data_IF_867669717025
#
_entry.id   IF_867669717025
#
_cell.length_a   1.000
_cell.length_b   1.000
_cell.length_c   1.000
_cell.angle_alpha   90.00
_cell.angle_beta   90.00
_cell.angle_gamma   90.00
#
_symmetry.space_group_name_H-M   'P 1'
#
loop_
_entity.id
_entity.type
_entity.pdbx_description
1 polymer ?
#
# COMPACT_ATOMS: atom_id res chain seq x y z
N UNK A 1 6.39 8.37 -16.96
CA UNK A 1 6.57 6.61 -16.30
C UNK A 1 5.60 6.00 -16.10
N UNK A 2 5.37 5.15 -16.44
CA UNK A 2 3.95 3.91 -15.89
C UNK A 2 4.27 2.83 -15.82
N UNK A 3 3.33 3.16 -14.89
CA UNK A 3 3.20 1.83 -13.64
C UNK A 3 1.87 1.29 -13.96
N UNK A 4 2.39 -0.27 -13.76
CA UNK A 4 1.19 -0.92 -13.90
C UNK A 4 0.99 -1.56 -11.75
N UNK A 5 0.12 -1.66 -11.51
CA UNK A 5 -0.38 -1.09 -9.91
C UNK A 5 -1.51 -2.96 -10.32
N UNK A 6 -0.86 -3.66 -9.15
CA UNK A 6 -2.15 -4.48 -8.96
C UNK A 6 -2.07 -4.93 -7.07
N UNK A 7 -3.44 -5.47 -6.98
CA UNK A 7 -3.35 -5.53 -5.40
C UNK A 7 -5.31 -5.01 -4.43
N UNK A 8 -5.15 -5.52 -4.06
CA UNK A 8 -6.53 -5.57 -2.96
C UNK A 8 -6.60 -3.87 -2.18
N UNK A 9 -7.66 -3.50 -2.11
CA UNK A 9 -8.05 -2.23 -2.42
C UNK A 9 -9.36 -2.46 -0.84
N UNK A 10 -9.77 -1.40 -0.36
CA UNK A 10 -10.40 -1.23 0.70
C UNK A 10 -11.44 0.65 0.57
N UNK A 11 -12.24 0.15 1.41
CA UNK A 11 -12.79 1.75 1.83
C UNK A 11 -12.92 1.94 3.12
N UNK A 12 -11.58 3.04 3.53
CA UNK A 12 -11.88 3.27 4.78
C UNK A 12 -12.87 4.26 4.96
N UNK A 13 -13.80 3.76 6.77
CA UNK A 13 -14.98 4.86 6.80
C UNK A 13 -14.75 5.02 7.91
N UNK A 14 -14.65 6.36 8.67
CA UNK A 14 -14.50 7.29 9.59
C UNK A 14 -15.84 7.66 10.30
N UNK A 15 -16.02 7.28 11.15
CA UNK A 15 -17.59 7.39 12.21
C UNK A 15 -16.97 8.09 13.03
N UNK A 16 -16.87 9.81 13.19
CA UNK A 16 -17.17 10.47 14.90
C UNK A 16 -18.20 10.25 14.90
N UNK A 17 -18.27 10.52 16.76
CA UNK A 17 -19.35 10.77 16.88
C UNK A 17 -18.65 11.07 19.04
N UNK A 18 -19.70 11.49 19.31
CA UNK A 18 -19.54 11.75 21.23
C UNK A 18 -19.70 10.54 21.97
N UNK A 19 -18.89 10.13 22.66
CA UNK A 19 -18.97 8.72 23.68
C UNK A 19 -19.03 9.82 25.24
N UNK A 20 -20.48 9.68 25.79
CA UNK A 20 -20.71 10.31 26.75
C UNK A 20 -21.26 9.72 28.15
N UNK A 21 -21.49 8.25 27.92
CA UNK A 21 -22.13 6.97 28.67
C UNK A 21 -21.17 6.02 28.24
N UNK A 22 -21.60 4.40 29.03
CA UNK A 22 -21.77 3.06 28.86
C UNK A 22 -22.83 3.14 28.94
N UNK A 23 -23.07 1.78 27.81
CA UNK A 23 -24.45 1.19 27.63
C UNK A 23 -24.80 0.57 29.47
N UNK A 24 -25.81 0.69 29.44
CA UNK A 24 -26.61 0.09 30.78
C UNK A 24 -26.30 -1.41 30.43
N UNK A 25 -26.79 -2.17 29.36
CA UNK A 25 -26.96 -3.73 29.17
C UNK A 25 -25.57 -4.06 29.42
N UNK A 26 -24.83 -3.56 29.03
CA UNK A 26 -23.46 -4.34 28.84
C UNK A 26 -22.10 -3.21 28.93
N UNK A 27 -21.05 -3.11 29.67
CA UNK A 27 -19.93 -2.62 29.92
C UNK A 27 -19.50 -1.95 28.55
N UNK A 28 -20.04 -1.56 27.47
CA UNK A 28 -19.44 -0.37 26.03
C UNK A 28 -19.87 0.68 26.18
N UNK A 29 -19.47 1.29 25.62
CA UNK A 29 -19.25 2.98 25.12
C UNK A 29 -20.54 2.67 24.45
N UNK A 30 -21.05 3.59 24.69
CA UNK A 30 -22.52 4.34 23.61
C UNK A 30 -21.73 5.63 22.58
N UNK A 31 -21.76 5.18 21.25
CA UNK A 31 -21.01 6.69 20.15
C UNK A 31 -22.34 7.39 19.80
N UNK A 32 -22.86 8.33 19.86
CA UNK A 32 -23.55 8.96 19.02
C UNK A 32 -23.23 9.43 17.84
N UNK A 33 -23.43 9.37 16.81
CA UNK A 33 -22.53 9.44 15.84
C UNK A 33 -22.79 10.94 15.28
N UNK A 34 -21.97 11.78 14.53
CA UNK A 34 -22.38 13.50 13.69
C UNK A 34 -21.42 13.23 12.75
N UNK A 35 -20.46 12.87 12.37
CA UNK A 35 -20.17 12.86 10.92
C UNK A 35 -19.22 11.99 10.48
N UNK A 36 -19.23 11.29 9.10
CA UNK A 36 -18.80 10.40 8.76
C UNK A 36 -17.93 10.73 7.51
N UNK A 37 -16.32 10.60 7.58
CA UNK A 37 -15.18 10.60 6.50
C UNK A 37 -15.30 9.26 5.72
N UNK A 38 -14.98 9.21 4.18
CA UNK A 38 -14.72 7.60 3.47
C UNK A 38 -13.31 8.36 2.91
N UNK A 39 -12.47 7.22 2.82
CA UNK A 39 -11.21 7.09 2.09
C UNK A 39 -11.09 5.68 1.27
N UNK A 40 -10.00 5.97 0.14
CA UNK A 40 -9.83 4.68 -0.38
C UNK A 40 -8.26 4.66 0.30
N UNK A 41 -8.38 3.02 0.88
CA UNK A 41 -7.23 2.37 1.53
C UNK A 41 -6.89 1.79 0.61
N UNK A 42 -5.27 0.74 1.30
CA UNK A 42 -4.99 -0.37 0.28
C UNK A 42 -4.33 -0.43 -0.70
N UNK A 43 -4.46 -0.65 -2.13
CA UNK A 43 -3.69 -0.37 -3.40
C UNK A 43 -4.14 0.95 -3.60
N UNK A 44 -5.30 1.49 -3.32
CA UNK A 44 -5.79 2.80 -3.67
C UNK A 44 -4.95 3.91 -2.73
N UNK A 45 -4.45 3.59 -1.75
CA UNK A 45 -3.73 4.70 -1.13
C UNK A 45 -1.83 4.91 -1.70
N UNK A 46 -1.28 3.48 -2.65
CA UNK A 46 -0.50 3.53 -3.19
C UNK A 46 -0.22 4.01 -4.37
N UNK A 47 -1.62 3.95 -5.00
CA UNK A 47 -2.40 4.34 -6.31
C UNK A 47 -2.10 5.97 -6.05
N UNK A 48 -2.87 6.92 -5.44
CA UNK A 48 -2.92 8.15 -4.98
C UNK A 48 -1.13 8.67 -4.59
N UNK A 49 -0.93 8.11 -3.70
CA UNK A 49 0.65 8.48 -4.17
C UNK A 49 2.12 8.47 -5.04
N UNK A 50 1.72 7.56 -5.60
CA UNK A 50 2.06 7.20 -7.30
C UNK A 50 1.56 8.42 -8.52
N UNK A 51 0.73 8.61 -8.08
CA UNK A 51 0.22 9.79 -9.02
C UNK A 51 0.67 11.03 -8.40
N UNK A 52 0.76 11.53 -6.84
CA UNK A 52 1.16 12.80 -6.69
C UNK A 52 2.35 13.05 -7.03
N UNK A 53 3.12 11.97 -7.12
CA UNK A 53 5.04 11.63 -7.67
C UNK A 53 4.53 11.71 -8.96
N UNK A 54 3.68 12.25 -10.27
CA UNK A 54 3.27 12.50 -11.56
C UNK A 54 3.69 11.48 -12.04
N UNK A 55 3.50 10.00 -11.70
CA UNK A 55 3.43 8.67 -12.43
C UNK A 55 2.21 8.73 -13.20
N UNK A 56 2.25 7.99 -14.51
CA UNK A 56 1.23 7.93 -15.03
C UNK A 56 0.41 5.76 -14.31
N UNK A 57 -0.14 5.58 -13.35
CA UNK A 57 -0.80 4.63 -13.21
C UNK A 57 -2.13 4.10 -13.60
N UNK A 58 -1.92 2.46 -14.22
CA UNK A 58 -2.68 1.62 -14.28
C UNK A 58 -2.78 0.70 -13.17
N UNK A 59 -4.25 0.20 -12.76
CA UNK A 59 -4.75 -0.11 -11.52
C UNK A 59 -5.24 -1.03 -11.45
N UNK A 60 -4.90 -2.68 -11.63
CA UNK A 60 -6.42 -3.72 -11.12
C UNK A 60 -5.96 -3.68 -9.81
N UNK A 61 -7.40 -4.05 -9.56
CA UNK A 61 -8.27 -4.09 -7.99
C UNK A 61 -9.45 -5.12 -7.74
N UNK A 62 -9.84 -5.85 -6.78
CA UNK A 62 -10.76 -6.66 -6.62
C UNK A 62 -11.90 -5.53 -6.96
N UNK A 63 -12.94 -5.96 -7.41
CA UNK A 63 -13.81 -5.16 -7.35
C UNK A 63 -15.45 -5.37 -6.04
N UNK A 64 -14.85 -6.61 -5.42
CA UNK A 64 -16.06 -6.76 -3.74
C UNK A 64 -15.25 -5.64 -3.05
N UNK A 65 -16.40 -4.85 -2.95
CA UNK A 65 -16.41 -4.02 -1.41
C UNK A 65 -15.69 -4.27 -0.06
N UNK A 66 -14.35 -4.53 -0.39
CA UNK A 66 -14.19 -4.31 1.54
C UNK A 66 -14.31 -3.36 2.04
N UNK A 67 -15.04 -3.46 3.45
CA UNK A 67 -15.05 -1.74 4.10
C UNK A 67 -14.35 -1.92 5.38
N UNK A 68 -13.73 -0.94 5.58
CA UNK A 68 -13.45 -0.57 7.38
C UNK A 68 -13.41 0.09 7.78
N UNK A 69 -14.75 0.23 9.19
CA UNK A 69 -15.00 1.30 9.28
C UNK A 69 -14.49 1.25 10.91
N UNK A 70 -14.55 2.55 10.99
CA UNK A 70 -13.60 2.90 12.40
C UNK A 70 -14.35 3.72 13.35
N UNK A 71 -15.36 3.77 15.06
CA UNK A 71 -15.56 4.40 15.28
C UNK A 71 -14.95 5.15 16.20
N UNK A 72 -14.76 6.64 16.49
CA UNK A 72 -13.58 7.94 17.08
C UNK A 72 -14.58 8.32 18.01
N UNK A 73 -14.08 8.59 18.89
CA UNK A 73 -15.20 9.78 20.30
C UNK A 73 -14.10 10.86 19.35
N UNK A 74 -14.94 11.67 18.99
CA UNK A 74 -14.18 13.37 18.22
C UNK A 74 -13.46 14.32 19.17
N UNK A 75 -13.99 13.88 20.65
CA UNK A 75 -13.48 14.55 21.57
C UNK A 75 -11.85 14.54 21.67
N UNK A 76 -11.85 12.75 22.16
CA UNK A 76 -10.47 12.08 22.58
C UNK A 76 -9.78 12.12 21.49
N UNK A 77 -10.13 12.01 20.48
CA UNK A 77 -9.57 11.12 18.76
C UNK A 77 -9.22 9.79 19.37
N UNK A 78 -10.15 9.01 20.16
CA UNK A 78 -9.62 7.73 20.81
C UNK A 78 -10.58 7.25 19.40
N UNK A 79 -9.76 5.38 19.09
CA UNK A 79 -11.00 4.73 18.32
C UNK A 79 -11.29 3.40 19.07
N UNK A 80 -12.36 3.74 19.60
CA UNK A 80 -13.37 2.92 20.24
C UNK A 80 -13.62 1.67 19.66
N UNK A 81 -14.07 1.28 18.48
CA UNK A 81 -14.37 -0.35 17.74
C UNK A 81 -13.62 0.15 16.46
N UNK A 82 -13.10 -1.06 15.58
CA UNK A 82 -13.07 -1.09 14.07
C UNK A 82 -14.26 -2.41 13.76
N UNK A 83 -14.81 -2.35 12.79
CA UNK A 83 -15.59 -3.21 12.39
C UNK A 83 -15.26 -3.57 10.75
N UNK A 84 -14.08 -4.86 10.42
CA UNK A 84 -13.69 -5.58 9.00
C UNK A 84 -15.37 -5.90 8.27
N UNK A 85 -15.69 -5.47 7.28
CA UNK A 85 -16.53 -6.20 6.35
C UNK A 85 -15.68 -6.82 4.76
N UNK A 86 -15.58 -8.01 4.92
CA UNK A 86 -14.35 -8.38 3.88
C UNK A 86 -15.17 -9.45 3.26
N UNK A 87 -15.80 -9.20 2.27
CA UNK A 87 -16.45 -10.37 1.35
C UNK A 87 -15.25 -11.43 0.81
N UNK A 88 -15.90 -12.10 0.31
CA UNK A 88 -15.05 -13.31 -0.51
C UNK A 88 -14.50 -12.91 -2.08
N UNK A 89 -13.30 -12.31 -1.98
CA UNK A 89 -12.67 -11.79 -3.04
C UNK A 89 -12.20 -12.65 -4.13
N UNK A 90 -12.91 -12.35 -5.18
CA UNK A 90 -12.33 -12.87 -6.50
C UNK A 90 -11.02 -12.76 -6.80
N UNK A 91 -9.98 -13.89 -7.38
CA UNK A 91 -8.83 -13.83 -7.64
C UNK A 91 -8.74 -13.12 -9.02
N UNK A 92 -7.72 -12.47 -9.10
CA UNK A 92 -7.68 -11.69 -10.48
C UNK A 92 -7.19 -12.68 -11.52
N UNK A 93 -8.15 -12.37 -12.37
CA UNK A 93 -8.56 -13.41 -13.38
C UNK A 93 -7.46 -12.97 -14.53
N UNK A 94 -6.57 -14.49 -14.58
CA UNK A 94 -5.70 -14.48 -15.54
C UNK A 94 -5.84 -14.71 -16.67
N UNK A 95 -5.94 -14.14 -17.99
CA UNK A 95 -5.56 -14.37 -19.29
C UNK A 95 -4.50 -13.60 -19.61
N UNK A 96 -3.78 -13.84 -19.93
CA UNK A 96 -2.17 -12.55 -20.71
C UNK A 96 -2.68 -12.06 -21.80
N UNK A 97 -3.26 -10.76 -21.88
CA UNK A 97 -3.32 -10.72 -23.22
C UNK A 97 -2.42 -10.50 -24.57
N UNK A 98 -2.78 -11.80 -25.59
CA UNK A 98 -1.94 -11.66 -26.46
C UNK A 98 -2.12 -9.77 -27.40
N UNK A 99 -2.65 -8.82 -27.01
CA UNK A 99 -3.23 -7.46 -27.60
C UNK A 99 -1.38 -6.71 -27.98
N UNK A 100 -0.78 -7.07 -29.14
CA UNK A 100 -0.26 -6.14 -29.35
C UNK A 100 0.06 -4.69 -29.83
N UNK A 101 -1.44 -4.43 -30.73
CA UNK A 101 -2.08 -2.96 -30.95
C UNK A 101 -2.96 -2.53 -29.47
N UNK A 102 -2.21 -1.42 -29.31
CA UNK A 102 -2.41 -0.22 -27.88
C UNK A 102 -3.96 0.28 -28.71
N UNK A 103 -4.06 0.44 -30.09
CA UNK A 103 -5.58 1.28 -30.42
C UNK A 103 -6.38 0.24 -30.96
N UNK A 104 -6.38 -1.32 -30.82
CA UNK A 104 -7.57 -2.53 -30.67
C UNK A 104 -7.89 -3.02 -28.91
N UNK A 105 -6.73 -1.80 -27.82
CA UNK A 105 -7.31 -2.05 -26.49
C UNK A 105 -8.54 -1.75 -25.91
N UNK A 106 -9.63 -2.23 -26.76
CA UNK A 106 -10.81 -1.84 -25.79
C UNK A 106 -11.00 -2.12 -24.15
N UNK A 107 -10.69 -1.74 -23.06
CA UNK A 107 -10.58 -1.96 -21.82
C UNK A 107 -12.00 -3.21 -21.51
N UNK A 108 -11.62 -4.53 -21.59
CA UNK A 108 -12.58 -5.38 -20.76
C UNK A 108 -12.00 -4.82 -19.33
N UNK A 109 -12.86 -5.09 -18.17
CA UNK A 109 -12.35 -4.62 -17.25
C UNK A 109 -11.60 -5.74 -16.33
N UNK A 110 -10.73 -6.67 -16.61
CA UNK A 110 -10.08 -7.54 -16.11
C UNK A 110 -8.90 -8.61 -16.77
N UNK A 111 -8.29 -7.45 -18.00
CA UNK A 111 -7.35 -7.95 -18.34
C UNK A 111 -5.78 -7.47 -18.38
N UNK A 112 -4.97 -8.20 -17.54
CA UNK A 112 -3.76 -7.58 -17.91
C UNK A 112 -3.09 -7.25 -18.72
N UNK A 113 -2.91 -5.52 -18.95
CA UNK A 113 -2.44 -5.02 -20.22
C UNK A 113 -1.07 -5.38 -20.65
N UNK A 114 -0.66 -5.50 -22.14
CA UNK A 114 0.82 -5.91 -22.46
C UNK A 114 1.71 -5.22 -21.60
N UNK A 115 2.92 -6.08 -21.09
CA UNK A 115 3.58 -5.78 -19.82
C UNK A 115 4.93 -4.30 -20.40
N UNK A 116 4.66 -4.61 -21.78
CA UNK A 116 5.85 -3.68 -22.61
C UNK A 116 5.13 -2.53 -22.48
N UNK A 117 3.92 -1.94 -22.31
CA UNK A 117 3.59 -0.82 -21.82
C UNK A 117 3.93 -0.25 -20.78
N UNK A 118 4.49 -1.12 -19.79
CA UNK A 118 5.14 -0.05 -18.23
C UNK A 118 6.23 -0.43 -17.88
N UNK A 119 7.03 0.57 -17.34
CA UNK A 119 8.44 0.78 -17.20
C UNK A 119 8.04 -0.08 -15.63
N UNK A 120 7.68 -0.19 -14.76
CA UNK A 120 7.63 -0.82 -13.62
C UNK A 120 6.56 -1.39 -13.17
N UNK A 121 6.56 -2.53 -12.11
CA UNK A 121 5.08 -3.15 -11.53
C UNK A 121 5.49 -3.48 -10.27
N UNK A 122 3.87 -2.60 -9.67
CA UNK A 122 4.06 -2.43 -8.35
C UNK A 122 2.98 -3.62 -7.95
N UNK A 123 2.97 -4.55 -6.69
CA UNK A 123 2.06 -5.23 -6.31
C UNK A 123 1.70 -4.86 -4.81
N UNK A 124 0.47 -4.33 -3.64
CA UNK A 124 -0.06 -4.31 -2.88
C UNK A 124 -0.81 -5.21 -2.53
N UNK A 125 -0.41 -6.48 -1.69
CA UNK A 125 -0.90 -7.80 -1.26
C UNK A 125 -1.53 -7.67 0.20
N UNK A 126 -2.56 -7.28 0.43
CA UNK A 126 -2.90 -7.30 1.99
C UNK A 126 -3.81 -8.52 2.10
N UNK A 127 -3.61 -9.54 1.27
CA UNK A 127 -3.82 -11.00 1.32
C UNK A 127 -5.53 -10.82 1.68
N UNK A 128 -6.09 -10.35 0.80
CA UNK A 128 -7.76 -10.69 1.01
C UNK A 128 -7.58 -11.57 -0.56
N UNK A 129 -7.38 -12.33 -1.15
CA UNK A 129 -7.33 -13.20 -2.28
C UNK A 129 -7.44 -12.47 -3.65
N UNK A 130 -7.34 -11.21 -3.37
CA UNK A 130 -7.08 -10.86 -5.35
C UNK A 130 -5.88 -11.09 -5.90
N UNK A 131 -4.38 -11.33 -5.50
CA UNK A 131 -3.02 -11.81 -5.41
C UNK A 131 -3.24 -13.12 -5.00
N UNK A 132 -4.00 -13.79 -5.48
CA UNK A 132 -2.99 -15.35 -5.02
C UNK A 132 -1.71 -16.04 -4.79
N UNK A 133 -1.47 -16.75 -4.32
CA UNK A 133 0.14 -17.05 -4.17
C UNK A 133 0.56 -17.54 -4.99
N UNK A 134 -0.08 -18.29 -6.40
CA UNK A 134 0.01 -18.40 -7.74
C UNK A 134 0.64 -17.56 -8.16
N UNK A 135 -0.66 -16.28 -8.63
CA UNK A 135 -0.46 -15.06 -9.15
C UNK A 135 0.68 -14.34 -8.41
N UNK A 136 1.11 -14.62 -7.35
CA UNK A 136 2.25 -13.55 -6.90
C UNK A 136 3.56 -13.85 -7.67
N UNK A 137 3.74 -14.67 -7.70
CA UNK A 137 4.91 -15.74 -8.55
C UNK A 137 4.53 -15.42 -10.22
N UNK A 138 3.61 -15.70 -10.53
CA UNK A 138 3.27 -15.74 -11.93
C UNK A 138 3.60 -14.57 -12.79
N UNK A 139 2.91 -13.15 -11.87
CA UNK A 139 3.07 -11.94 -12.18
C UNK A 139 5.03 -11.74 -12.23
N UNK A 140 5.19 -11.70 -10.73
CA UNK A 140 6.99 -11.66 -10.43
C UNK A 140 7.60 -12.18 -11.59
N UNK A 141 7.31 -12.98 -12.37
CA UNK A 141 8.06 -13.91 -13.45
C UNK A 141 7.84 -13.60 -14.91
N UNK A 142 6.67 -12.93 -15.27
CA UNK A 142 6.02 -12.67 -16.30
C UNK A 142 6.50 -11.01 -16.48
N UNK A 143 6.79 -10.38 -15.91
CA UNK A 143 7.28 -9.09 -15.98
C UNK A 143 8.21 -8.78 -15.94
N UNK A 144 9.15 -8.25 -17.11
CA UNK A 144 10.29 -7.78 -17.30
C UNK A 144 11.48 -7.28 -17.15
N UNK A 145 10.66 -6.11 -16.26
CA UNK A 145 10.83 -4.69 -15.29
C UNK A 145 11.52 -4.82 -14.22
N UNK A 146 11.15 -3.76 -13.44
CA UNK A 146 11.26 -3.84 -12.08
C UNK A 146 10.10 -3.88 -11.32
N UNK A 147 9.93 -5.10 -10.41
CA UNK A 147 9.16 -5.30 -9.39
C UNK A 147 9.02 -5.29 -8.59
N UNK A 148 8.04 -4.24 -7.77
CA UNK A 148 7.91 -4.20 -6.05
C UNK A 148 7.04 -4.31 -5.68
N UNK A 149 7.33 -5.10 -4.58
CA UNK A 149 6.07 -5.85 -3.53
C UNK A 149 6.17 -5.92 -2.09
N UNK A 150 4.38 -5.36 -1.99
CA UNK A 150 4.43 -5.54 -0.59
C UNK A 150 3.16 -6.55 -0.11
N UNK A 151 3.65 -7.28 0.69
CA UNK A 151 2.65 -8.63 0.59
C UNK A 151 2.47 -9.20 2.04
N UNK A 152 1.82 -9.76 2.78
CA UNK A 152 1.42 -10.08 3.73
C UNK A 152 1.52 -11.82 3.65
N UNK A 153 1.86 -12.43 2.94
CA UNK A 153 2.34 -13.73 2.52
C UNK A 153 3.94 -14.12 2.44
N UNK A 154 3.80 -15.39 3.04
CA UNK A 154 4.87 -15.78 3.49
C UNK A 154 6.05 -16.65 2.95
N UNK A 155 5.53 -16.80 1.42
CA UNK A 155 5.81 -17.72 0.48
C UNK A 155 6.37 -16.54 -0.34
N UNK A 156 7.12 -15.98 -1.02
CA UNK A 156 7.72 -14.70 -1.45
C UNK A 156 8.53 -15.12 -2.71
N UNK A 157 8.60 -14.61 -3.85
CA UNK A 157 9.58 -14.57 -5.02
C UNK A 157 10.87 -14.26 -5.13
N UNK A 158 11.63 -14.54 -5.46
CA UNK A 158 13.19 -14.34 -5.42
C UNK A 158 13.71 -13.13 -6.38
N UNK A 159 13.36 -13.08 -7.48
CA UNK A 159 13.12 -11.87 -8.56
C UNK A 159 12.48 -10.23 -8.53
N UNK A 160 12.36 -10.04 -7.26
CA UNK A 160 11.39 -8.31 -6.96
C UNK A 160 12.04 -8.22 -6.00
N UNK A 161 11.95 -7.07 -5.80
CA UNK A 161 11.97 -6.32 -4.65
C UNK A 161 11.18 -6.29 -3.57
N UNK A 162 10.93 -7.43 -2.40
CA UNK A 162 9.77 -7.21 -1.89
C UNK A 162 10.12 -6.54 -0.52
N UNK A 163 9.37 -5.12 -0.05
CA UNK A 163 9.26 -4.53 0.97
C UNK A 163 8.05 -5.59 2.35
N UNK A 164 8.89 -5.86 3.10
CA UNK A 164 7.78 -5.95 4.46
C UNK A 164 7.92 -4.85 6.02
N UNK A 165 7.27 -5.29 6.55
CA UNK A 165 7.79 -5.15 7.82
C UNK A 165 8.81 -5.74 8.68
N UNK A 166 9.09 -4.99 10.07
CA UNK A 166 9.81 -6.24 10.59
C UNK A 166 8.42 -7.17 11.20
N UNK A 167 7.52 -7.19 11.63
CA UNK A 167 6.83 -8.68 12.29
C UNK A 167 5.54 -9.06 11.03
N UNK A 168 6.22 -8.91 9.51
CA UNK A 168 5.96 -9.30 8.51
C UNK A 168 7.35 -10.24 8.21
N UNK A 169 8.45 -9.70 8.34
CA UNK A 169 9.83 -10.42 7.56
C UNK A 169 9.96 -12.06 8.88
N UNK A 170 9.79 -11.69 10.15
CA UNK A 170 9.50 -12.74 11.03
C UNK A 170 8.86 -14.42 11.18
N UNK A 171 7.64 -13.46 9.93
CA UNK A 171 6.68 -14.76 9.49
C UNK A 171 7.67 -15.87 8.09
N UNK A 172 8.52 -14.99 7.60
CA UNK A 172 8.48 -15.83 6.29
C UNK A 172 9.61 -16.97 6.77
N UNK A 173 9.22 -17.87 6.32
CA UNK A 173 9.99 -19.30 6.56
C UNK A 173 10.60 -19.70 5.65
N UNK A 174 10.98 -19.84 4.18
CA UNK A 174 11.39 -20.01 3.20
C UNK A 174 12.61 -19.23 3.05
N UNK A 175 12.97 -19.05 1.34
CA UNK A 175 14.01 -18.47 1.30
C UNK A 175 13.63 -16.93 1.54
N UNK A 176 14.71 -16.52 1.97
CA UNK A 176 14.78 -15.39 2.03
C UNK A 176 15.85 -14.29 0.85
N UNK A 177 15.43 -13.54 0.07
CA UNK A 177 15.82 -13.05 -1.20
C UNK A 177 17.00 -12.24 -1.03
N UNK A 178 18.10 -11.73 -1.77
CA UNK A 178 18.62 -10.21 -1.52
C UNK A 178 18.15 -9.14 -1.25
N UNK A 179 16.64 -9.19 -2.10
CA UNK A 179 16.30 -8.35 -2.50
C UNK A 179 14.89 -7.69 -1.40
N UNK A 180 15.28 -8.05 -0.45
CA UNK A 180 14.28 -7.28 1.28
C UNK A 180 14.78 -6.45 1.70
N UNK A 181 13.58 -5.45 1.59
CA UNK A 181 13.94 -4.60 2.08
C UNK A 181 12.72 -4.23 3.32
N UNK A 182 13.08 -4.00 4.54
CA UNK A 182 12.46 -4.04 5.77
C UNK A 182 12.36 -3.01 6.55
N UNK A 183 11.12 -2.64 6.41
CA UNK A 183 11.08 -1.00 7.40
C UNK A 183 10.97 -1.94 8.90
N UNK A 184 11.10 -0.46 10.11
CA UNK A 184 11.24 -1.05 11.17
C UNK A 184 10.95 0.25 11.99
N UNK A 185 9.59 0.55 11.69
CA UNK A 185 9.23 1.81 12.02
C UNK A 185 10.16 2.98 12.10
N UNK A 186 10.08 3.68 13.13
CA UNK A 186 10.79 4.82 13.75
C UNK A 186 12.35 4.74 13.33
N UNK A 187 12.84 3.41 13.74
CA UNK A 187 14.56 3.28 13.13
C UNK A 187 14.90 3.67 12.31
N UNK A 188 13.73 2.94 10.66
CA UNK A 188 14.08 3.51 10.00
C UNK A 188 13.91 1.79 8.89
N UNK A 189 14.39 1.91 7.58
CA UNK A 189 14.74 0.39 6.96
C UNK A 189 16.25 -0.48 6.65
N UNK A 190 16.02 -1.07 6.72
CA UNK A 190 17.08 -2.18 6.51
C UNK A 190 16.73 -2.97 5.04
N UNK A 191 18.31 -3.23 4.61
CA UNK A 191 18.41 -3.23 2.70
C UNK A 191 19.91 -4.07 3.08
N UNK A 192 19.88 -5.38 2.68
CA UNK A 192 21.68 -6.04 2.54
C UNK A 192 21.75 -5.87 3.91
N UNK A 193 21.52 -5.80 4.92
CA UNK A 193 21.91 -5.71 6.36
C UNK A 193 22.53 -4.02 6.49
N UNK A 194 21.97 -3.32 5.76
CA UNK A 194 22.36 -1.97 6.06
C UNK A 194 21.19 -1.02 6.95
N UNK A 195 21.35 -0.69 7.46
CA UNK A 195 19.60 0.37 8.24
C UNK A 195 20.01 1.78 7.65
N UNK A 196 19.31 2.25 6.66
CA UNK A 196 19.20 3.66 6.37
C UNK A 196 17.75 4.25 7.70
N UNK A 197 18.56 4.98 8.19
CA UNK A 197 17.70 5.52 9.18
C UNK A 197 16.45 6.58 9.18
N UNK A 198 15.66 6.43 9.83
CA UNK A 198 14.00 6.95 9.44
C UNK A 198 14.60 8.69 10.06
N UNK A 199 13.93 9.88 9.51
CA UNK A 199 14.03 11.35 10.06
C UNK A 199 13.07 10.76 11.56
N UNK A 200 13.71 11.59 12.12
CA UNK A 200 12.56 11.48 13.49
C UNK A 200 11.87 12.86 13.33
N UNK A 201 10.39 12.48 13.60
CA UNK A 201 9.38 13.25 13.19
C UNK A 201 7.76 12.71 14.49
N UNK A 202 7.32 13.96 15.01
CA UNK A 202 5.99 13.24 15.63
C UNK A 202 4.97 12.86 14.68
N UNK A 203 5.20 11.19 15.45
CA UNK A 203 4.18 10.41 14.64
C UNK A 203 2.53 10.75 15.59
N UNK A 204 1.70 10.98 14.25
CA UNK A 204 0.04 10.86 14.93
C UNK A 204 -0.39 9.86 14.24
N UNK A 205 -0.73 9.49 13.42
CA UNK A 205 -0.81 8.31 12.81
C UNK A 205 0.28 7.12 12.38
N UNK A 206 0.34 6.20 11.98
CA UNK A 206 0.67 4.88 11.22
C UNK A 206 -0.07 4.42 9.78
N UNK A 207 -1.13 4.43 10.18
CA UNK A 207 -1.67 4.44 8.61
C UNK A 207 -1.60 4.23 7.37
N UNK A 208 -1.53 3.67 6.52
CA UNK A 208 -1.14 4.16 4.98
C UNK A 208 0.75 4.74 5.04
N UNK A 209 1.24 4.72 6.75
CA UNK A 209 2.82 4.60 5.52
C UNK A 209 3.20 3.87 5.03
N UNK A 210 2.91 2.52 4.93
CA UNK A 210 3.80 1.56 4.26
C UNK A 210 3.77 1.69 2.56
N UNK A 211 2.18 2.09 2.62
CA UNK A 211 1.92 2.47 0.80
C UNK A 211 2.49 3.45 0.43
N UNK A 212 2.93 4.75 1.74
CA UNK A 212 3.41 5.57 1.06
C UNK A 212 4.80 5.71 0.60
N UNK A 213 5.19 4.81 1.65
CA UNK A 213 7.06 4.15 1.17
C UNK A 213 7.15 3.23 0.21
N UNK A 214 5.93 2.29 0.11
CA UNK A 214 6.48 1.05 -1.43
C UNK A 214 5.98 2.42 -2.65
N UNK A 215 5.11 3.36 -2.54
CA UNK A 215 5.05 4.51 -3.28
C UNK A 215 6.32 5.32 -3.63
N UNK A 216 6.94 6.03 -2.57
CA UNK A 216 8.30 6.82 -2.76
C UNK A 216 9.34 6.23 -3.21
N UNK A 217 9.56 4.59 -2.72
CA UNK A 217 10.74 3.83 -3.04
C UNK A 217 10.62 3.09 -4.57
N UNK A 218 9.26 3.37 -5.28
CA UNK A 218 9.31 3.14 -6.69
C UNK A 218 9.65 4.14 -7.24
N UNK A 219 9.00 5.48 -6.96
CA UNK A 219 9.15 6.57 -7.47
C UNK A 219 10.66 7.45 -7.81
N UNK A 220 11.64 6.54 -6.64
CA UNK A 220 13.06 7.00 -6.51
C UNK A 220 13.77 5.83 -6.85
N UNK A 221 13.21 5.18 -6.66
CA UNK A 221 14.05 3.65 -7.99
C UNK A 221 14.05 4.23 -9.51
N UNK A 222 13.20 4.41 -10.06
CA UNK A 222 12.65 4.87 -11.41
C UNK A 222 13.41 6.43 -11.81
N UNK A 223 14.06 7.25 -10.81
CA UNK A 223 14.38 8.44 -10.57
C UNK A 223 16.12 8.19 -10.58
N UNK A 224 16.26 7.58 -9.42
CA UNK A 224 18.15 7.32 -9.39
C UNK A 224 18.60 6.19 -9.93
N UNK A 225 17.90 4.81 -10.11
CA UNK A 225 17.95 3.38 -10.88
C UNK A 225 18.58 2.80 -9.91
N UNK A 226 18.81 3.44 -8.47
CA UNK A 226 19.49 2.71 -7.48
C UNK A 226 18.60 2.61 -6.21
N UNK A 227 18.58 1.18 -5.49
CA UNK A 227 17.41 0.95 -4.16
C UNK A 227 18.08 1.82 -2.99
N UNK A 228 19.57 1.74 -3.33
CA UNK A 228 20.09 2.42 -2.46
C UNK A 228 19.35 3.75 -1.84
N UNK A 229 19.51 4.64 -2.79
CA UNK A 229 18.92 5.92 -2.87
C UNK A 229 17.76 6.34 -2.84
N UNK A 230 16.54 5.44 -3.10
CA UNK A 230 15.43 5.39 -3.18
C UNK A 230 15.42 4.91 -1.62
N UNK A 231 15.57 4.38 -1.31
CA UNK A 231 15.33 3.89 0.67
C UNK A 231 14.99 5.58 1.45
N UNK A 232 16.06 6.20 0.94
CA UNK A 232 16.21 7.32 2.00
C UNK A 232 15.20 8.03 1.31
N UNK A 233 14.84 8.29 0.29
CA UNK A 233 13.74 9.16 -0.28
C UNK A 233 12.30 8.90 0.45
N UNK A 234 12.40 7.48 -0.16
CA UNK A 234 11.13 6.76 0.59
C UNK A 234 10.56 6.78 2.20
N UNK A 235 11.65 7.06 2.99
CA UNK A 235 11.90 6.65 4.40
C UNK A 235 11.69 8.20 5.04
N UNK A 236 11.85 9.74 4.34
CA UNK A 236 11.34 10.50 4.09
C UNK A 236 9.92 10.99 3.88
N UNK A 237 9.56 10.02 2.86
CA UNK A 237 7.66 10.54 2.72
C UNK A 237 7.08 9.50 3.71
N UNK A 238 7.78 8.28 3.99
CA UNK A 238 6.66 7.62 5.15
C UNK A 238 6.56 8.71 6.53
N UNK A 239 7.90 9.33 6.79
CA UNK A 239 7.80 10.10 7.90
C UNK A 239 7.36 12.01 7.75
N UNK A 240 6.61 11.81 6.53
CA UNK A 240 6.04 12.98 6.36
C UNK A 240 4.37 12.05 6.48
N UNK A 241 4.31 10.69 6.15
CA UNK A 241 2.70 10.58 5.73
C UNK A 241 2.56 10.13 7.51
N UNK A 242 3.38 9.73 8.27
CA UNK A 242 3.15 9.42 10.05
C UNK A 242 3.03 10.57 10.80
N UNK A 243 3.35 11.95 10.23
CA UNK A 243 3.01 13.04 10.69
C UNK A 243 1.30 13.41 10.51
N UNK A 244 0.72 13.06 9.83
CA UNK A 244 -0.97 13.40 9.56
C UNK A 244 -1.73 12.09 10.20
N UNK A 245 -3.25 12.31 10.42
CA UNK A 245 -4.05 11.48 10.92
C UNK A 245 -4.60 10.47 9.36
N UNK A 246 -5.21 9.38 9.58
CA UNK A 246 -5.05 8.86 8.71
C UNK A 246 -4.73 8.23 6.99
N UNK A 247 -4.56 7.80 6.38
CA UNK A 247 -4.47 7.61 5.23
C UNK A 247 -4.01 8.71 4.28
N UNK A 248 -2.64 9.25 4.04
CA UNK A 248 -2.51 10.60 3.83
C UNK A 248 -1.54 10.43 2.61
N UNK A 249 -2.02 11.31 1.62
CA UNK A 249 -1.91 11.36 0.10
C UNK A 249 -0.17 12.78 0.49
N UNK A 250 0.61 12.34 -0.44
CA UNK A 250 1.48 13.62 -0.53
C UNK A 250 1.23 14.69 -1.12
N UNK A 251 1.47 16.24 -0.63
CA UNK A 251 1.05 17.00 -1.46
C UNK A 251 2.08 17.38 -2.38
N UNK A 252 2.35 18.36 -3.32
CA UNK A 252 3.06 18.69 -4.18
C UNK A 252 4.21 19.67 -3.00
N UNK A 253 3.66 20.49 -2.13
CA UNK A 253 5.38 21.03 -1.37
C UNK A 253 5.48 19.84 -0.46
N UNK A 254 4.94 18.67 -0.51
CA UNK A 254 5.56 17.32 0.34
C UNK A 254 6.81 16.83 -0.35
N UNK A 255 6.38 16.74 -1.97
CA UNK A 255 7.55 16.13 -2.43
C UNK A 255 8.68 17.15 -3.32
N UNK A 256 8.39 18.25 -2.85
CA UNK A 256 9.68 18.83 -3.13
C UNK A 256 10.27 19.45 -1.73
N UNK A 257 9.84 19.00 -0.92
CA UNK A 257 10.89 19.22 0.38
C UNK A 257 11.63 17.80 0.80
N UNK A 258 10.88 16.36 -0.20
CA UNK A 258 11.72 15.34 0.29
C UNK A 258 13.33 15.56 -1.25
N UNK A 259 12.71 16.17 -2.42
CA UNK A 259 13.36 16.20 -3.39
C UNK A 259 14.68 17.02 -3.03
N UNK A 260 14.60 18.11 -2.30
CA UNK A 260 15.66 19.34 -1.35
C UNK A 260 16.34 18.73 -0.33
#
# INVERSE_FOLDING_TARGET
>A
MRVLLIGDSCTDVYVYGDVKRLNPEAPVPILEPKRQDTTRGMAWNVYNNLTAFGLSVFMLTNEEKITKTRYIDEKSNQQILRVDDEPEIKPLPYEPPFITDRSAYHKPPHQIPPKEWYDVMVISDYDKGYVTQEKLFELSNWFQGPVFIDTKKTCIPGNAFIKVNESEFKKITHFIPDNMIITKGGEGTEYQGKLYPAEKVKVFDVVGAGDTFLAALTYGYLKYGRIEEAIPFANKAAAIAVSHTGTYVLTKEDIDEILH
#
